data_IF_960364560362
#
_entry.id   IF_960364560362
#
_cell.length_a   1.000
_cell.length_b   1.000
_cell.length_c   1.000
_cell.angle_alpha   90.00
_cell.angle_beta   90.00
_cell.angle_gamma   90.00
#
_symmetry.space_group_name_H-M   'P 1'
#
loop_
_entity.id
_entity.type
_entity.pdbx_description
1 polymer ?
#
# COMPACT_ATOMS: atom_id res chain seq x y z
N UNK A 1 -24.79 6.78 -7.76
CA UNK A 1 -23.04 6.43 -7.34
C UNK A 1 -22.03 6.83 -6.87
N UNK A 2 -21.15 6.62 -5.41
CA UNK A 2 -20.60 7.37 -4.87
C UNK A 2 -19.44 7.61 -5.04
N UNK A 3 -19.38 8.88 -5.78
CA UNK A 3 -18.21 9.37 -6.50
C UNK A 3 -17.58 10.36 -5.47
N UNK A 4 -15.94 10.51 -5.40
CA UNK A 4 -15.36 11.32 -4.56
C UNK A 4 -16.06 12.78 -4.14
N UNK A 5 -15.62 13.50 -3.06
CA UNK A 5 -16.46 14.63 -2.51
C UNK A 5 -15.90 15.97 -3.49
N UNK A 6 -14.70 15.62 -4.76
CA UNK A 6 -14.48 16.66 -5.32
C UNK A 6 -14.18 15.64 -6.97
N UNK A 7 -14.86 16.84 -7.93
CA UNK A 7 -14.94 15.97 -9.43
C UNK A 7 -13.67 16.53 -9.69
N UNK A 8 -13.29 15.60 -10.96
CA UNK A 8 -11.52 16.18 -12.26
C UNK A 8 -12.35 17.48 -12.85
N UNK A 9 -10.57 17.44 -12.80
CA UNK A 9 -10.76 19.31 -13.73
C UNK A 9 -11.31 18.71 -14.96
N UNK A 10 -12.24 19.85 -15.36
CA UNK A 10 -12.57 19.32 -16.91
C UNK A 10 -11.45 19.75 -18.42
N UNK A 11 -10.28 20.04 -17.72
CA UNK A 11 -9.07 20.31 -18.57
C UNK A 11 -8.13 19.58 -17.86
N UNK A 12 -7.58 17.95 -18.43
CA UNK A 12 -6.12 17.72 -17.82
C UNK A 12 -5.34 18.05 -18.75
N UNK A 13 -3.88 18.25 -18.29
CA UNK A 13 -3.12 18.62 -18.74
C UNK A 13 -2.49 17.10 -19.98
N UNK A 14 -1.34 17.36 -20.94
CA UNK A 14 -0.88 16.32 -22.11
C UNK A 14 -0.48 14.87 -20.70
N UNK A 15 0.83 15.58 -20.32
CA UNK A 15 1.62 14.91 -19.51
C UNK A 15 1.10 13.99 -18.58
N UNK A 16 -0.22 14.54 -17.48
CA UNK A 16 -1.12 13.80 -16.85
C UNK A 16 -1.84 12.43 -17.80
N UNK A 17 -2.13 12.85 -18.78
CA UNK A 17 -2.80 12.13 -19.72
C UNK A 17 -1.82 11.18 -20.09
N UNK A 18 -0.62 11.05 -20.25
CA UNK A 18 0.02 9.90 -20.74
C UNK A 18 0.24 9.01 -19.33
N UNK A 19 0.92 10.33 -18.17
CA UNK A 19 0.45 9.11 -16.90
C UNK A 19 -0.12 8.01 -16.77
N UNK A 20 -1.83 8.73 -16.94
CA UNK A 20 -2.80 7.93 -16.81
C UNK A 20 -3.00 7.40 -17.55
N UNK A 21 -2.88 7.17 -18.91
CA UNK A 21 -2.25 5.84 -20.04
C UNK A 21 -1.98 4.59 -19.66
N UNK A 22 -0.53 5.05 -19.16
CA UNK A 22 0.58 3.94 -18.63
C UNK A 22 -0.13 3.57 -17.45
N UNK A 23 -0.94 3.98 -16.14
CA UNK A 23 -1.47 3.45 -15.16
C UNK A 23 -2.33 2.27 -15.74
N UNK A 24 -3.31 3.24 -17.16
CA UNK A 24 -4.48 1.90 -17.26
C UNK A 24 -4.00 0.88 -17.97
N UNK A 25 -2.66 1.03 -19.06
CA UNK A 25 -2.07 0.14 -19.57
C UNK A 25 -1.36 -1.06 -18.50
N UNK A 26 -0.94 -0.52 -17.35
CA UNK A 26 -0.27 -1.96 -16.12
C UNK A 26 -1.38 -2.00 -15.45
N UNK A 27 -2.35 -1.10 -15.18
CA UNK A 27 -3.54 -2.18 -13.82
C UNK A 27 -5.06 -2.64 -14.43
N UNK A 28 -5.07 -2.38 -16.11
CA UNK A 28 -6.16 -2.66 -16.68
C UNK A 28 -7.27 -1.23 -16.14
N UNK A 29 -6.98 -0.49 -15.45
CA UNK A 29 -8.47 0.15 -14.82
C UNK A 29 -8.43 1.35 -14.75
N UNK A 30 -9.42 2.56 -15.11
CA UNK A 30 -9.41 3.81 -15.38
C UNK A 30 -9.33 4.50 -13.82
N UNK A 31 -8.93 4.69 -12.97
CA UNK A 31 -8.59 4.85 -11.74
C UNK A 31 -8.80 6.49 -11.82
N UNK A 32 -9.87 6.70 -10.22
CA UNK A 32 -10.07 8.08 -10.56
C UNK A 32 -9.11 9.09 -9.66
N UNK A 33 -8.39 8.57 -9.10
CA UNK A 33 -7.01 8.81 -8.35
C UNK A 33 -6.36 9.71 -9.18
N UNK A 34 -5.82 9.17 -9.88
CA UNK A 34 -5.22 9.95 -11.14
C UNK A 34 -5.63 11.57 -11.73
N UNK A 35 -6.52 11.21 -11.91
CA UNK A 35 -7.59 12.42 -12.74
C UNK A 35 -7.67 13.42 -11.64
N UNK A 36 -8.05 13.01 -10.21
CA UNK A 36 -8.50 14.20 -9.31
C UNK A 36 -6.94 14.88 -8.71
N UNK A 37 -5.84 14.16 -9.39
CA UNK A 37 -4.51 14.58 -8.98
C UNK A 37 -4.23 15.78 -9.91
N UNK A 38 -5.39 15.89 -11.04
CA UNK A 38 -4.85 16.59 -11.88
C UNK A 38 -5.16 18.11 -11.76
N UNK A 39 -5.71 18.26 -10.77
CA UNK A 39 -6.17 19.68 -10.13
C UNK A 39 -4.55 20.28 -9.77
N UNK A 40 -4.13 19.75 -9.36
CA UNK A 40 -2.50 20.09 -8.92
C UNK A 40 -1.41 18.89 -9.31
N UNK A 41 -0.98 19.07 -10.47
CA UNK A 41 0.34 18.37 -11.02
C UNK A 41 1.38 18.29 -10.72
N UNK A 42 2.10 19.19 -9.46
CA UNK A 42 3.02 18.49 -8.56
C UNK A 42 2.59 17.51 -7.87
N UNK A 43 1.73 17.63 -7.27
CA UNK A 43 1.13 16.10 -6.41
C UNK A 43 0.90 15.09 -7.18
N UNK A 44 0.69 15.11 -8.48
CA UNK A 44 0.20 14.00 -9.47
C UNK A 44 1.40 13.60 -9.56
N UNK A 45 2.85 14.50 -9.82
CA UNK A 45 4.10 14.16 -10.45
C UNK A 45 4.57 13.35 -9.36
N UNK A 46 4.83 14.68 -7.88
CA UNK A 46 5.39 13.79 -6.64
C UNK A 46 4.64 12.01 -6.39
N UNK A 47 3.21 12.06 -6.34
CA UNK A 47 2.83 10.50 -5.86
C UNK A 47 3.05 10.13 -6.96
N UNK A 48 3.35 10.28 -7.93
CA UNK A 48 3.80 9.10 -9.39
C UNK A 48 5.41 8.53 -9.19
N UNK A 49 5.91 9.32 -8.54
CA UNK A 49 7.32 9.39 -8.23
C UNK A 49 7.79 8.44 -7.33
N UNK A 50 6.89 8.74 -6.25
CA UNK A 50 6.93 7.87 -5.02
C UNK A 50 6.38 6.54 -5.10
N UNK A 51 5.84 7.07 -6.03
CA UNK A 51 4.55 5.41 -6.34
C UNK A 51 5.69 4.76 -6.74
N UNK A 52 6.40 4.99 -7.84
CA UNK A 52 7.35 4.13 -9.06
C UNK A 52 8.50 3.45 -8.40
N UNK A 53 9.52 4.69 -7.42
CA UNK A 53 10.56 4.68 -7.04
C UNK A 53 11.01 4.46 -5.80
N UNK A 54 9.80 4.41 -4.73
CA UNK A 54 10.53 4.80 -3.21
C UNK A 54 10.90 2.75 -2.85
N UNK A 55 9.62 2.11 -3.48
CA UNK A 55 9.60 0.72 -3.13
C UNK A 55 10.00 -0.05 -4.15
N UNK A 56 10.92 -0.77 -3.97
CA UNK A 56 11.09 -1.74 -5.14
C UNK A 56 11.79 -3.11 -4.14
N UNK A 57 11.77 -4.14 -4.62
CA UNK A 57 12.84 -6.05 -4.26
C UNK A 57 13.83 -5.24 -4.46
N UNK A 58 14.39 -5.70 -3.48
CA UNK A 58 16.00 -5.09 -3.51
C UNK A 58 16.79 -6.11 -2.13
N UNK A 59 18.04 -6.84 -2.61
CA UNK A 59 18.66 -7.45 -1.52
C UNK A 59 17.54 -8.78 -0.89
N UNK A 60 17.53 -9.07 0.38
CA UNK A 60 16.43 -9.75 0.78
C UNK A 60 14.99 -9.75 1.40
N UNK A 61 14.67 -8.06 0.37
CA UNK A 61 12.93 -7.70 0.51
C UNK A 61 12.71 -8.54 -0.95
N UNK A 62 11.69 -9.55 -0.60
CA UNK A 62 11.20 -9.76 -1.33
C UNK A 62 9.54 -9.31 -2.08
N UNK A 63 9.01 -9.32 -3.21
CA UNK A 63 7.82 -9.18 -3.71
C UNK A 63 7.09 -9.43 -2.84
N UNK A 64 7.01 -10.52 -2.12
CA UNK A 64 6.31 -11.76 -1.41
C UNK A 64 6.08 -10.48 -0.01
N UNK A 65 7.00 -9.95 0.47
CA UNK A 65 6.83 -9.33 1.64
C UNK A 65 6.72 -7.90 1.14
N UNK A 66 6.83 -7.58 0.25
CA UNK A 66 6.55 -5.69 -0.10
C UNK A 66 4.77 -5.99 -0.08
N UNK A 67 4.53 -6.86 -0.58
CA UNK A 67 2.90 -7.23 -0.89
C UNK A 67 2.41 -7.23 0.23
N UNK A 68 3.03 -8.31 0.95
CA UNK A 68 2.06 -8.42 2.84
C UNK A 68 2.32 -6.91 3.40
N UNK A 69 3.43 -6.61 3.51
CA UNK A 69 3.37 -4.95 4.28
C UNK A 69 2.59 -4.18 3.46
N UNK A 70 2.26 -3.93 2.53
CA UNK A 70 1.48 -2.94 1.69
C UNK A 70 -0.19 -3.18 1.88
N UNK A 71 -0.89 -4.59 1.86
CA UNK A 71 -1.85 -5.22 2.58
C UNK A 71 -2.29 -5.12 4.02
N UNK A 72 -0.59 -5.33 4.99
CA UNK A 72 -1.30 -5.36 6.20
C UNK A 72 -1.23 -3.30 6.78
N UNK A 73 -0.68 -2.42 5.70
CA UNK A 73 -0.51 -1.07 6.35
C UNK A 73 -2.30 -0.59 5.73
N UNK A 74 -2.70 -1.21 4.68
CA UNK A 74 -4.02 -0.90 3.88
C UNK A 74 -5.02 -0.90 5.04
N UNK A 75 -4.90 -2.26 5.53
CA UNK A 75 -5.95 -3.02 6.43
C UNK A 75 -5.90 -1.73 7.93
N UNK A 76 -5.02 -2.04 8.40
CA UNK A 76 -4.43 -1.21 9.53
C UNK A 76 -4.92 0.41 9.38
N UNK A 77 -4.90 1.14 8.23
CA UNK A 77 -5.44 2.55 8.09
C UNK A 77 -6.75 2.42 7.46
N UNK A 78 -7.37 1.57 7.33
CA UNK A 78 -9.38 1.20 6.95
C UNK A 78 -8.94 2.00 5.50
N UNK A 79 -8.53 1.67 4.89
CA UNK A 79 -8.16 2.17 3.26
C UNK A 79 -8.91 1.08 2.51
N UNK A 80 -10.44 1.20 2.04
CA UNK A 80 -11.15 0.52 1.03
C UNK A 80 -9.91 0.21 0.01
N UNK A 81 -10.00 1.87 -0.92
CA UNK A 81 -8.98 1.30 -1.72
C UNK A 81 -7.97 1.05 -1.84
N UNK A 82 -7.16 1.15 -0.91
CA UNK A 82 -5.82 0.82 -0.60
C UNK A 82 -5.99 -0.94 -0.48
N UNK A 83 -6.91 -1.56 0.26
CA UNK A 83 -6.94 -3.08 0.54
C UNK A 83 -7.03 -3.27 -0.93
N UNK A 84 -8.26 -3.16 -1.52
CA UNK A 84 -8.74 -3.24 -3.04
C UNK A 84 -7.32 -3.28 -4.12
N UNK A 85 -6.93 -2.07 -4.23
CA UNK A 85 -5.32 -2.29 -5.09
C UNK A 85 -3.93 -2.89 -4.54
N UNK A 86 -3.86 -3.18 -3.17
CA UNK A 86 -2.72 -3.62 -2.94
C UNK A 86 -3.15 -5.19 -2.16
N UNK A 87 -4.34 -5.74 -2.65
CA UNK A 87 -4.45 -7.39 -2.60
C UNK A 87 -4.76 -7.68 -3.76
N UNK A 88 -4.47 -7.00 -4.87
CA UNK A 88 -4.42 -7.36 -5.92
C UNK A 88 -3.93 -7.79 -6.48
N UNK A 89 -4.21 -9.49 -7.15
CA UNK A 89 -2.72 -10.67 -7.41
C UNK A 89 -2.32 -10.66 -6.28
N UNK A 90 -2.57 -11.00 -4.96
CA UNK A 90 -1.86 -11.40 -4.37
C UNK A 90 -0.73 -12.53 -4.33
N UNK A 91 -1.76 -13.91 -4.88
CA UNK A 91 -1.48 -14.87 -5.20
C UNK A 91 -0.23 -15.23 -6.23
N UNK A 92 -0.16 -14.60 -7.08
CA UNK A 92 0.75 -14.36 -7.83
C UNK A 92 2.05 -13.73 -7.15
N UNK A 93 2.30 -13.42 -5.88
CA UNK A 93 3.57 -13.90 -4.97
C UNK A 93 3.34 -14.55 -3.88
N UNK A 94 2.53 -15.79 -4.26
CA UNK A 94 2.63 -16.91 -3.37
C UNK A 94 1.90 -16.72 -2.10
N UNK A 95 1.17 -15.53 -1.88
CA UNK A 95 0.05 -15.26 -0.57
C UNK A 95 -0.75 -16.08 -0.81
N UNK A 96 -1.18 -16.76 0.21
CA UNK A 96 -2.71 -17.50 0.28
C UNK A 96 -3.47 -16.98 0.56
N UNK A 97 -5.15 -17.38 0.62
CA UNK A 97 -6.11 -16.37 1.04
C UNK A 97 -6.04 -17.07 2.41
N UNK A 98 -6.07 -18.18 3.20
CA UNK A 98 -5.56 -18.26 4.41
C UNK A 98 -4.85 -17.41 5.32
N UNK A 99 -3.58 -16.76 4.37
CA UNK A 99 -2.68 -15.80 4.96
C UNK A 99 -3.55 -14.28 5.13
N UNK A 100 -3.89 -13.87 4.00
CA UNK A 100 -4.83 -12.65 3.75
C UNK A 100 -5.55 -12.59 4.73
N UNK A 101 -6.50 -13.78 5.00
CA UNK A 101 -6.95 -13.35 6.04
C UNK A 101 -6.92 -13.38 7.63
N UNK A 102 -5.61 -14.46 7.91
CA UNK A 102 -5.09 -14.05 8.68
C UNK A 102 -4.03 -12.79 9.81
N UNK A 103 -3.84 -11.70 8.42
CA UNK A 103 -3.11 -10.40 8.53
C UNK A 103 -3.99 -9.60 9.61
N UNK A 104 -5.38 -10.00 9.91
CA UNK A 104 -5.91 -9.30 10.94
C UNK A 104 -5.16 -9.70 12.26
N UNK A 105 -4.92 -11.66 12.62
CA UNK A 105 -4.59 -11.98 13.61
C UNK A 105 -2.94 -12.49 12.94
N UNK A 106 -1.66 -12.05 13.16
CA UNK A 106 -0.71 -12.68 12.15
C UNK A 106 0.19 -13.72 13.36
N UNK A 107 -0.08 -13.48 14.77
CA UNK A 107 0.16 -14.55 15.24
C UNK A 107 -0.08 -15.60 14.93
N UNK A 108 -1.53 -16.02 14.62
CA UNK A 108 -2.12 -17.27 14.29
C UNK A 108 -1.94 -17.88 13.15
N UNK A 109 -1.32 -16.68 12.11
CA UNK A 109 -0.89 -17.09 10.49
C UNK A 109 0.27 -18.40 11.41
N UNK A 110 0.61 -19.98 11.10
CA UNK A 110 1.51 -20.83 10.85
C UNK A 110 2.29 -20.94 10.09
N UNK A 111 2.06 -19.98 8.51
CA UNK A 111 2.53 -20.10 7.09
C UNK A 111 3.58 -18.94 7.42
N UNK A 112 3.20 -17.67 8.34
CA UNK A 112 4.52 -16.48 8.12
C UNK A 112 5.80 -16.85 8.57
N UNK A 113 6.77 -16.75 7.96
CA UNK A 113 8.09 -16.89 8.57
C UNK A 113 8.10 -15.75 10.01
N UNK A 114 9.31 -15.94 10.74
CA UNK A 114 9.31 -15.19 11.46
C UNK A 114 10.09 -13.62 11.23
N UNK A 115 10.69 -13.73 10.09
CA UNK A 115 10.85 -12.64 9.53
C UNK A 115 9.95 -11.92 8.67
N UNK A 116 8.83 -12.41 8.14
CA UNK A 116 7.50 -11.65 7.62
C UNK A 116 6.92 -11.26 8.83
N UNK A 117 6.57 -12.05 9.99
CA UNK A 117 5.57 -11.67 11.47
C UNK A 117 6.17 -10.66 11.89
N UNK A 118 7.69 -10.35 11.81
CA UNK A 118 8.14 -8.90 12.49
C UNK A 118 8.43 -7.68 11.64
N UNK A 119 8.02 -8.16 10.52
CA UNK A 119 7.97 -7.17 9.26
C UNK A 119 6.36 -6.44 9.42
N UNK A 120 5.17 -7.21 9.39
CA UNK A 120 4.11 -6.97 9.59
C UNK A 120 4.25 -6.07 10.86
N UNK A 121 4.66 -6.65 11.83
CA UNK A 121 4.32 -6.49 13.06
C UNK A 121 4.95 -4.94 13.02
N UNK A 122 5.91 -4.48 12.50
CA UNK A 122 6.76 -3.82 12.48
C UNK A 122 5.83 -2.50 11.83
N UNK A 123 5.45 -2.80 10.49
CA UNK A 123 4.67 -2.09 9.72
C UNK A 123 3.21 -1.45 10.63
N UNK A 124 2.39 -2.39 11.20
CA UNK A 124 1.32 -1.79 12.34
C UNK A 124 2.09 -0.92 12.84
N UNK A 125 2.69 -0.93 13.67
CA UNK A 125 3.81 -0.31 14.87
C UNK A 125 3.81 1.52 13.91
N UNK A 126 4.45 1.55 13.38
CA UNK A 126 4.85 2.81 12.05
C UNK A 126 3.40 3.20 11.20
N UNK A 127 2.44 2.55 11.23
CA UNK A 127 1.05 2.95 10.90
C UNK A 127 0.16 3.39 11.81
N UNK A 128 0.30 2.83 13.37
CA UNK A 128 -0.36 3.92 13.76
C UNK A 128 -0.48 5.30 14.07
N UNK A 129 -1.69 5.87 15.22
CA UNK A 129 -0.76 7.41 15.56
C UNK A 129 -1.60 7.22 17.11
N UNK A 130 -0.49 7.75 17.83
CA UNK A 130 0.97 8.01 17.48
C UNK A 130 1.67 6.83 16.71
N UNK A 131 3.08 7.29 16.59
CA UNK A 131 3.93 5.85 16.45
C UNK A 131 4.77 6.08 17.56
N UNK A 132 4.37 4.80 17.82
CA UNK A 132 5.36 4.30 19.47
C UNK A 132 6.00 3.08 18.83
N UNK A 133 7.39 2.80 18.85
CA UNK A 133 8.25 1.97 19.24
C UNK A 133 9.48 2.32 20.65
N UNK A 134 9.34 0.81 20.98
CA UNK A 134 9.90 0.38 22.15
C UNK A 134 11.14 0.03 21.59
N UNK A 135 12.75 0.11 22.48
CA UNK A 135 13.86 -0.27 21.34
C UNK A 135 14.31 -1.69 21.60
N UNK A 136 13.54 -2.35 22.52
CA UNK A 136 13.62 -3.79 22.62
C UNK A 136 13.14 -4.40 21.28
N UNK A 137 12.17 -3.47 20.56
CA UNK A 137 11.60 -4.23 19.41
C UNK A 137 12.89 -3.93 17.88
N UNK A 138 13.33 -2.37 18.29
CA UNK A 138 13.69 -2.28 17.42
C UNK A 138 15.38 -2.82 17.29
N UNK A 139 15.48 -3.36 18.56
CA UNK A 139 17.03 -4.15 18.31
C UNK A 139 16.08 -6.19 18.13
N UNK A 140 15.38 -6.24 18.02
CA UNK A 140 14.55 -7.80 17.63
C UNK A 140 14.21 -6.91 16.23
N UNK A 141 14.29 -6.04 15.62
CA UNK A 141 14.14 -5.79 14.35
C UNK A 141 15.44 -6.23 13.28
N UNK A 142 16.29 -5.02 14.50
CA UNK A 142 18.04 -5.14 13.97
C UNK A 142 18.44 -6.51 14.02
N UNK A 143 17.68 -7.45 14.58
CA UNK A 143 18.62 -9.35 14.61
C UNK A 143 18.03 -9.97 13.35
N UNK A 144 17.06 -9.38 13.09
CA UNK A 144 16.80 -10.04 11.13
C UNK A 144 17.42 -9.01 10.14
N UNK A 145 16.73 -7.90 10.30
CA UNK A 145 16.86 -7.12 9.28
C UNK A 145 18.02 -6.06 9.22
N UNK A 146 18.92 -5.59 8.43
CA UNK A 146 19.61 -4.18 7.97
C UNK A 146 19.45 -3.27 8.15
N UNK A 147 19.99 -2.14 8.23
CA UNK A 147 19.57 -0.57 8.52
C UNK A 147 18.66 -0.01 6.93
N UNK A 148 19.09 -0.85 5.66
CA UNK A 148 18.58 -0.64 4.96
C UNK A 148 17.34 -1.38 4.27
N UNK A 149 17.05 -2.52 5.05
CA UNK A 149 15.90 -3.42 4.89
C UNK A 149 14.50 -2.64 5.86
N UNK A 150 14.92 -1.90 6.46
CA UNK A 150 14.30 -1.35 7.78
C UNK A 150 13.75 -0.40 6.91
N UNK A 151 14.66 0.36 6.02
CA UNK A 151 14.18 1.61 5.84
C UNK A 151 13.33 1.33 4.57
N UNK A 152 13.38 0.58 3.91
CA UNK A 152 12.76 -0.40 2.64
C UNK A 152 11.43 -0.59 3.32
N UNK A 153 11.47 -1.07 4.58
CA UNK A 153 9.87 -1.26 5.08
C UNK A 153 9.23 -0.41 5.52
N UNK A 154 9.93 0.42 6.16
CA UNK A 154 9.41 1.74 6.69
C UNK A 154 8.51 2.70 5.48
N UNK A 155 9.45 2.34 4.37
CA UNK A 155 9.07 3.78 2.99
C UNK A 155 8.04 2.68 2.52
N UNK A 156 7.77 1.50 2.10
CA UNK A 156 6.65 0.88 1.89
C UNK A 156 5.17 1.38 2.48
N UNK A 157 5.30 1.55 4.12
CA UNK A 157 4.51 2.14 4.63
C UNK A 157 4.07 2.93 5.07
N UNK A 158 5.06 3.53 4.62
CA UNK A 158 4.75 5.58 4.67
C UNK A 158 3.74 5.70 3.66
N UNK A 159 4.00 4.95 1.92
CA UNK A 159 4.10 5.17 1.06
C UNK A 159 2.48 4.87 1.23
N UNK A 160 1.63 3.99 1.41
CA UNK A 160 0.45 3.17 1.42
C UNK A 160 -0.24 3.87 2.61
N UNK A 161 0.68 4.64 3.51
CA UNK A 161 -0.20 5.89 4.99
C UNK A 161 -0.08 7.09 4.00
N UNK A 162 0.52 7.48 3.15
CA UNK A 162 0.27 8.77 2.00
C UNK A 162 -0.61 8.74 1.23
N UNK A 163 -0.88 7.45 0.58
CA UNK A 163 -2.07 6.91 -0.41
C UNK A 163 -3.56 7.10 0.88
N UNK A 164 -3.25 6.36 1.51
CA UNK A 164 -4.52 6.51 2.87
C UNK A 164 -5.36 7.64 3.00
N UNK A 165 -4.26 8.58 2.83
CA UNK A 165 -4.54 9.46 3.82
C UNK A 165 -5.35 10.63 2.97
N UNK A 166 -4.53 10.60 1.36
CA UNK A 166 -4.90 11.39 0.23
C UNK A 166 -6.24 10.71 -0.20
N UNK A 167 -6.31 9.31 -0.28
CA UNK A 167 -7.31 9.19 -1.08
C UNK A 167 -8.72 9.17 -0.44
N UNK A 168 -8.99 8.79 1.40
CA UNK A 168 -10.10 8.40 2.47
C UNK A 168 -10.23 10.32 2.56
N UNK A 169 -9.55 11.25 2.59
CA UNK A 169 -9.81 12.33 2.59
C UNK A 169 -10.26 12.79 1.38
N UNK A 170 -10.35 12.32 0.64
CA UNK A 170 -11.06 12.83 -0.81
C UNK A 170 -12.24 11.69 -1.14
N UNK A 171 -12.91 10.96 -0.14
CA UNK A 171 -13.69 10.17 -0.06
C UNK A 171 -13.73 9.04 -1.90
N UNK A 172 -12.71 8.97 -2.36
CA UNK A 172 -12.50 7.78 -3.19
C UNK A 172 -13.07 6.65 -3.01
N UNK A 173 -13.57 5.91 -3.47
CA UNK A 173 -14.72 4.34 -3.46
C UNK A 173 -13.52 3.55 -3.71
N UNK A 174 -13.63 2.52 -3.46
CA UNK A 174 -12.18 1.04 -4.21
C UNK A 174 -12.54 1.21 -5.47
N UNK A 175 -11.97 0.64 -6.66
CA UNK A 175 -11.24 1.13 -7.93
C UNK A 175 -12.23 -0.60 -8.39
N UNK A 176 -12.34 -1.84 -7.45
CA UNK A 176 -13.37 -2.34 -7.87
C UNK A 176 -11.93 -3.53 -8.63
N UNK A 177 -11.00 -3.53 -8.11
CA UNK A 177 -10.23 -4.59 -8.54
C UNK A 177 -10.40 -5.87 -8.02
N UNK A 178 -10.74 -6.38 -7.07
CA UNK A 178 -11.79 -7.32 -6.74
C UNK A 178 -13.34 -7.09 -6.84
N UNK A 179 -13.93 -8.45 -6.82
CA UNK A 179 -15.38 -7.99 -6.33
C UNK A 179 -16.16 -8.61 -5.33
N UNK A 180 -15.12 -9.10 -4.21
CA UNK A 180 -15.40 -9.28 -3.09
C UNK A 180 -14.52 -9.49 -2.23
N UNK A 181 -14.57 -8.57 -0.88
CA UNK A 181 -13.90 -8.53 0.11
C UNK A 181 -13.67 -10.04 1.07
N UNK A 182 -12.67 -10.57 0.30
CA UNK A 182 -11.88 -12.21 1.21
C UNK A 182 -11.46 -11.81 2.71
N UNK A 183 -11.54 -10.81 3.32
CA UNK A 183 -10.89 -10.56 4.68
C UNK A 183 -12.35 -10.24 5.54
N UNK A 184 -12.79 -11.98 5.93
CA UNK A 184 -13.97 -12.15 6.67
C UNK A 184 -13.38 -11.27 8.42
#
# INVERSE_FOLDING_TARGET
MAGAYIDPPKKIPFYIRLGMYATRKVTGMDLLVPKLLAWYPRTAIGSGVLESLVVKPEGNISERLLQLIRIQVSLMVACPFCIDMNSFEYDRHGITDDEIRSLQRIEDAQTFSEREKLALRYARIISATPVKLDSLFMDSLKSLFTEREILIIASAAAQVNYWARLIKSLGVPPAGFTDSCRID
#
